data_IF_399148417856
#
_entry.id   IF_399148417856
#
_cell.length_a   1.000
_cell.length_b   1.000
_cell.length_c   1.000
_cell.angle_alpha   90.00
_cell.angle_beta   90.00
_cell.angle_gamma   90.00
#
_symmetry.space_group_name_H-M   'P 1'
#
loop_
_entity.id
_entity.type
_entity.pdbx_description
1 polymer ?
#
# COMPACT_ATOMS: atom_id res chain seq x y z
N UNK A 1 -11.59 -20.65 36.20
CA UNK A 1 -10.91 -20.11 35.51
C UNK A 1 -9.68 -21.23 34.85
N UNK A 2 -10.00 -21.20 33.40
CA UNK A 2 -8.87 -21.97 32.87
C UNK A 2 -7.50 -21.00 32.18
N UNK A 3 -6.84 -21.23 32.69
CA UNK A 3 -5.64 -20.97 32.10
C UNK A 3 -5.22 -21.25 30.94
N UNK A 4 -5.74 -20.76 29.56
CA UNK A 4 -5.05 -21.36 28.42
C UNK A 4 -3.25 -20.89 28.09
N UNK A 5 -2.61 -22.07 28.27
CA UNK A 5 -0.98 -21.93 27.93
C UNK A 5 -0.57 -21.12 26.82
N UNK A 6 0.02 -19.89 27.02
CA UNK A 6 0.16 -19.19 26.29
C UNK A 6 1.55 -20.15 24.96
N UNK A 7 1.04 -20.93 24.31
CA UNK A 7 2.16 -21.39 23.58
C UNK A 7 3.13 -20.66 22.83
N UNK A 8 4.10 -20.48 23.60
CA UNK A 8 5.31 -19.48 23.13
C UNK A 8 6.30 -19.67 22.06
N UNK A 9 5.30 -20.08 20.70
CA UNK A 9 6.11 -20.48 19.42
C UNK A 9 5.59 -19.41 18.23
N UNK A 10 4.60 -18.97 18.06
CA UNK A 10 4.11 -18.43 16.97
C UNK A 10 4.70 -17.10 16.98
N UNK A 11 5.56 -16.63 16.00
CA UNK A 11 6.09 -15.43 15.75
C UNK A 11 5.48 -14.34 15.40
N UNK A 12 4.54 -14.63 14.65
CA UNK A 12 4.02 -13.97 13.47
C UNK A 12 2.32 -14.05 13.27
N UNK A 13 1.65 -13.07 12.69
CA UNK A 13 0.36 -13.47 12.47
C UNK A 13 0.15 -12.95 10.89
N UNK A 14 -0.52 -13.61 10.02
CA UNK A 14 -0.76 -13.57 8.79
C UNK A 14 -2.10 -12.94 8.47
N UNK A 15 -2.48 -11.81 8.19
CA UNK A 15 -3.70 -11.02 8.46
C UNK A 15 -4.09 -10.67 6.76
N UNK A 16 -5.11 -10.69 6.24
CA UNK A 16 -5.90 -10.56 5.11
C UNK A 16 -7.05 -9.70 5.42
N UNK A 17 -7.14 -8.64 4.66
CA UNK A 17 -8.65 -8.45 4.54
C UNK A 17 -9.42 -7.37 3.35
N UNK A 18 -10.71 -7.88 2.79
CA UNK A 18 -11.55 -7.32 2.32
C UNK A 18 -11.90 -6.17 3.08
N UNK A 19 -12.83 -5.19 2.18
CA UNK A 19 -12.46 -3.92 2.43
C UNK A 19 -13.87 -3.06 1.44
N UNK A 20 -14.37 -1.92 2.16
CA UNK A 20 -15.58 -1.71 0.86
C UNK A 20 -14.88 -0.74 0.22
N UNK A 21 -13.38 -0.23 -0.05
CA UNK A 21 -12.85 0.76 -0.69
C UNK A 21 -11.54 0.68 -0.13
N UNK A 22 -10.88 1.52 -0.48
CA UNK A 22 -8.78 1.71 -0.52
C UNK A 22 -8.56 2.68 1.02
N UNK A 23 -9.28 3.54 1.37
CA UNK A 23 -8.80 4.69 2.49
C UNK A 23 -9.79 4.02 4.22
N UNK A 24 -8.98 3.46 4.68
CA UNK A 24 -9.40 3.25 6.09
C UNK A 24 -10.04 3.94 7.05
N UNK A 25 -9.79 5.37 6.64
CA UNK A 25 -10.62 6.71 7.23
C UNK A 25 -11.73 6.73 6.87
N UNK A 26 -12.31 6.24 5.68
CA UNK A 26 -13.94 6.49 5.86
C UNK A 26 -14.42 5.17 5.10
N UNK A 27 -13.54 4.58 4.89
CA UNK A 27 -14.27 2.63 4.22
C UNK A 27 -13.83 1.54 5.54
N UNK A 28 -14.79 0.69 5.61
CA UNK A 28 -14.67 -0.46 6.68
C UNK A 28 -14.06 -1.86 5.63
N UNK A 29 -14.27 -2.83 7.05
CA UNK A 29 -13.67 -4.03 6.95
C UNK A 29 -14.72 -4.82 6.39
N UNK A 30 -15.04 -5.67 5.86
CA UNK A 30 -16.08 -6.84 4.79
C UNK A 30 -15.56 -7.85 5.24
N UNK A 31 -14.44 -8.59 5.39
CA UNK A 31 -14.02 -10.03 5.95
C UNK A 31 -12.79 -9.50 6.49
N UNK A 32 -12.13 -10.55 7.59
CA UNK A 32 -10.70 -11.16 7.85
C UNK A 32 -10.37 -12.32 8.29
N UNK A 33 -9.34 -12.31 7.82
CA UNK A 33 -8.50 -13.46 8.62
C UNK A 33 -7.24 -12.95 8.95
N UNK A 34 -6.71 -13.88 9.81
CA UNK A 34 -5.79 -13.59 11.16
C UNK A 34 -5.35 -15.18 11.30
N UNK A 35 -4.26 -15.47 11.23
CA UNK A 35 -3.68 -16.93 11.18
C UNK A 35 -2.19 -17.08 11.78
N UNK A 36 -1.99 -17.23 12.87
CA UNK A 36 -0.92 -17.65 13.48
C UNK A 36 0.35 -18.82 13.19
N UNK A 37 1.29 -17.87 13.15
CA UNK A 37 2.39 -18.57 12.22
C UNK A 37 3.94 -19.33 13.08
N UNK A 38 4.10 -20.16 12.89
CA UNK A 38 5.09 -20.64 13.65
C UNK A 38 6.50 -20.40 12.65
N UNK A 39 7.86 -20.38 13.80
CA UNK A 39 9.10 -19.78 12.98
C UNK A 39 9.00 -21.12 11.92
N UNK A 40 8.52 -22.27 11.63
CA UNK A 40 8.83 -23.53 10.68
C UNK A 40 7.63 -23.07 9.74
N UNK A 41 6.53 -22.09 9.51
CA UNK A 41 5.77 -21.60 8.81
C UNK A 41 4.59 -22.30 8.98
N UNK A 42 4.37 -23.24 10.27
CA UNK A 42 3.20 -24.04 10.54
C UNK A 42 2.08 -22.98 10.95
N UNK A 43 0.95 -23.31 10.44
CA UNK A 43 -0.29 -22.33 11.30
C UNK A 43 -0.82 -22.59 12.46
N UNK A 44 -0.77 -22.10 13.67
CA UNK A 44 -1.84 -22.67 14.60
C UNK A 44 -3.47 -22.18 14.96
N UNK A 45 -3.19 -20.63 15.65
CA UNK A 45 -4.61 -20.48 16.11
C UNK A 45 -5.00 -19.39 14.75
N UNK A 46 -6.29 -19.45 14.26
CA UNK A 46 -6.83 -18.72 13.36
C UNK A 46 -8.17 -18.37 13.92
N UNK A 47 -8.85 -16.98 12.95
CA UNK A 47 -10.03 -16.24 12.76
C UNK A 47 -9.64 -15.40 11.60
N UNK A 48 -11.26 -16.30 11.01
CA UNK A 48 -11.81 -16.07 9.61
C UNK A 48 -13.24 -15.78 9.59
N UNK A 49 -13.51 -14.28 9.89
CA UNK A 49 -15.07 -13.85 9.35
C UNK A 49 -15.15 -12.95 8.40
N UNK A 50 -17.10 -12.98 8.35
CA UNK A 50 -17.12 -11.55 7.39
C UNK A 50 -17.33 -10.65 8.50
N UNK A 51 -17.44 -9.21 8.55
CA UNK A 51 -17.81 -8.34 9.18
C UNK A 51 -18.73 -7.49 8.82
N UNK A 52 -19.71 -7.24 9.36
CA UNK A 52 -20.98 -6.27 8.70
C UNK A 52 -20.27 -5.09 9.33
N UNK A 53 -20.49 -3.68 7.59
CA UNK A 53 -19.41 -2.62 8.14
C UNK A 53 -20.54 -1.68 8.23
N UNK A 54 -21.79 -1.85 8.56
CA UNK A 54 -22.87 -0.89 8.71
C UNK A 54 -23.17 0.20 7.50
N UNK A 55 -22.55 0.00 6.68
CA UNK A 55 -22.64 0.33 5.09
C UNK A 55 -22.38 -0.19 3.90
N UNK A 56 -22.72 0.47 2.40
CA UNK A 56 -22.41 -0.05 1.30
C UNK A 56 -21.31 -0.87 1.57
N UNK A 57 -20.78 -2.16 0.81
CA UNK A 57 -19.62 -2.99 0.66
C UNK A 57 -18.82 -2.60 -0.28
N UNK A 58 -19.74 -1.39 -1.21
CA UNK A 58 -18.93 -1.14 -2.27
C UNK A 58 -18.61 -1.56 -3.64
N UNK A 59 -17.50 -2.57 -4.14
CA UNK A 59 -17.55 -2.65 -5.80
C UNK A 59 -17.64 -4.50 -5.26
N UNK A 60 -18.95 -5.02 -4.85
CA UNK A 60 -18.92 -6.29 -4.51
C UNK A 60 -18.44 -7.41 -5.56
N UNK A 61 -18.13 -7.08 -7.33
CA UNK A 61 -17.57 -7.62 -8.19
C UNK A 61 -15.89 -8.20 -7.99
N UNK A 62 -15.17 -7.51 -6.96
CA UNK A 62 -14.06 -7.86 -6.55
C UNK A 62 -13.77 -8.76 -5.93
N UNK A 63 -14.44 -8.40 -4.39
CA UNK A 63 -15.06 -9.40 -3.20
C UNK A 63 -15.97 -10.39 -3.21
N UNK A 64 -17.27 -10.22 -3.95
CA UNK A 64 -18.54 -11.25 -4.12
C UNK A 64 -19.36 -11.27 -2.69
N UNK A 65 -18.88 -9.87 -1.78
CA UNK A 65 -19.55 -9.90 -0.54
C UNK A 65 -20.77 -8.59 -0.83
N UNK A 66 -21.76 -9.35 -0.78
CA UNK A 66 -22.86 -8.57 -1.35
C UNK A 66 -23.51 -7.82 0.60
N UNK A 67 -24.52 -7.27 0.25
CA UNK A 67 -25.09 -6.43 1.62
C UNK A 67 -25.76 -7.52 2.32
N UNK A 68 -26.50 -8.60 1.72
CA UNK A 68 -27.07 -9.62 2.46
C UNK A 68 -26.33 -10.18 3.23
N UNK A 69 -25.25 -11.42 2.39
CA UNK A 69 -24.34 -11.75 3.01
C UNK A 69 -23.72 -11.30 4.31
N UNK A 70 -23.50 -9.66 4.30
CA UNK A 70 -22.69 -9.22 5.43
C UNK A 70 -23.91 -9.12 6.47
N UNK A 71 -24.79 -8.56 6.22
CA UNK A 71 -26.41 -8.16 7.23
C UNK A 71 -26.21 -9.03 8.58
N UNK A 72 -25.83 -10.12 8.40
CA UNK A 72 -26.37 -11.09 9.57
C UNK A 72 -24.50 -11.40 10.44
N UNK A 73 -23.35 -11.07 9.57
CA UNK A 73 -22.32 -11.24 9.93
C UNK A 73 -21.98 -9.93 11.44
N UNK A 74 -20.85 -10.34 12.75
CA UNK A 74 -20.76 -9.72 13.36
C UNK A 74 -19.93 -8.36 12.99
N UNK A 75 -20.55 -7.15 13.48
CA UNK A 75 -19.82 -6.01 13.74
C UNK A 75 -18.32 -6.47 13.97
N UNK A 76 -17.70 -4.92 13.70
CA UNK A 76 -15.83 -5.53 14.09
C UNK A 76 -15.53 -5.19 15.52
N UNK A 77 -16.19 -4.14 16.17
CA UNK A 77 -16.20 -4.19 17.87
C UNK A 77 -16.62 -5.63 18.42
N UNK A 78 -17.02 -6.52 18.05
CA UNK A 78 -17.85 -7.79 18.53
C UNK A 78 -16.85 -9.05 18.00
N UNK A 79 -15.75 -8.98 17.10
CA UNK A 79 -14.59 -9.61 16.84
C UNK A 79 -13.36 -9.22 17.39
N UNK A 80 -13.27 -7.76 17.45
CA UNK A 80 -11.89 -7.03 18.11
C UNK A 80 -11.14 -7.85 18.87
N UNK A 81 -11.94 -8.46 20.17
CA UNK A 81 -11.04 -8.83 21.29
C UNK A 81 -10.48 -10.05 21.35
N UNK A 82 -11.02 -10.66 20.46
CA UNK A 82 -10.39 -12.28 19.71
C UNK A 82 -9.39 -12.04 18.53
N UNK A 83 -9.47 -11.05 18.05
CA UNK A 83 -8.85 -10.66 16.77
C UNK A 83 -7.65 -9.70 17.48
N UNK A 84 -7.60 -8.82 18.81
CA UNK A 84 -6.10 -8.48 19.23
C UNK A 84 -5.03 -9.73 19.99
N UNK A 85 -6.22 -10.26 20.59
CA UNK A 85 -5.67 -11.91 21.25
C UNK A 85 -4.49 -12.44 20.19
N UNK A 86 -4.90 -13.01 19.02
CA UNK A 86 -4.07 -12.88 17.98
C UNK A 86 -2.83 -12.19 17.27
N UNK A 87 -3.14 -11.31 17.26
CA UNK A 87 -1.99 -9.61 17.06
C UNK A 87 -1.46 -9.50 18.14
N UNK A 88 -1.51 -10.05 19.35
CA UNK A 88 -0.60 -9.75 20.95
C UNK A 88 0.61 -10.36 21.08
N UNK A 89 1.80 -9.51 21.03
CA UNK A 89 2.81 -10.02 20.75
C UNK A 89 3.44 -10.30 19.57
N UNK A 90 2.97 -10.39 18.24
CA UNK A 90 3.10 -11.08 17.08
C UNK A 90 3.42 -10.08 16.18
N UNK A 91 4.68 -10.37 15.33
CA UNK A 91 4.90 -9.01 13.81
C UNK A 91 3.41 -9.99 13.03
N UNK A 92 2.55 -8.74 12.57
CA UNK A 92 1.97 -8.81 11.96
C UNK A 92 2.28 -8.79 10.02
N UNK A 93 1.91 -9.56 9.71
CA UNK A 93 2.53 -10.04 8.10
C UNK A 93 1.27 -10.19 7.28
N UNK A 94 1.37 -9.12 6.01
CA UNK A 94 0.52 -9.03 4.99
C UNK A 94 1.11 -9.12 3.84
N UNK A 95 -0.05 -8.88 2.87
CA UNK A 95 0.83 -9.04 1.35
C UNK A 95 1.23 -7.50 1.19
N UNK A 96 0.32 -6.41 1.62
CA UNK A 96 0.53 -4.78 1.37
C UNK A 96 0.09 -4.50 2.94
N UNK A 97 1.19 -5.13 3.65
CA UNK A 97 0.55 -4.60 5.05
C UNK A 97 0.95 -3.26 5.70
N UNK A 98 1.18 -2.35 5.07
CA UNK A 98 0.43 -1.05 5.62
C UNK A 98 -1.28 -0.72 5.74
N UNK A 99 -1.54 -1.34 4.46
CA UNK A 99 -3.17 -1.45 4.01
C UNK A 99 -4.22 -1.82 5.01
N UNK A 100 -3.55 -3.28 5.33
CA UNK A 100 -4.40 -4.42 6.30
C UNK A 100 -4.46 -3.66 7.73
N UNK A 101 -2.59 -3.10 8.33
CA UNK A 101 -2.83 -2.68 9.29
C UNK A 101 -3.54 -0.97 9.99
N UNK A 102 -3.81 -0.33 8.64
CA UNK A 102 -3.95 0.94 8.76
C UNK A 102 -6.22 0.40 8.76
N UNK A 103 -6.43 -0.44 8.14
CA UNK A 103 -7.82 -0.61 8.15
C UNK A 103 -8.28 -1.17 9.57
N UNK A 104 -7.35 -2.24 10.38
CA UNK A 104 -7.11 -2.77 11.50
C UNK A 104 -7.16 -1.43 12.77
N UNK A 105 -6.18 -1.15 12.42
CA UNK A 105 -6.06 0.02 13.35
C UNK A 105 -6.72 0.92 13.33
N UNK A 106 -7.50 1.53 12.04
CA UNK A 106 -8.95 2.38 12.44
C UNK A 106 -10.23 1.73 12.98
N UNK A 107 -9.86 0.74 12.59
CA UNK A 107 -11.47 0.15 13.22
C UNK A 107 -11.31 -0.12 14.44
N UNK A 108 -10.22 -0.57 15.29
CA UNK A 108 -9.93 -1.09 16.16
C UNK A 108 -10.09 0.51 16.72
N UNK A 109 -9.61 1.85 16.48
CA UNK A 109 -9.81 3.09 17.21
C UNK A 109 -11.62 3.00 17.05
N UNK A 110 -12.29 3.03 15.99
CA UNK A 110 -13.33 3.16 16.18
C UNK A 110 -14.34 1.83 17.22
N UNK A 111 -13.87 0.93 17.67
CA UNK A 111 -14.28 0.16 18.67
C UNK A 111 -13.22 0.53 19.99
N UNK A 112 -12.79 1.85 20.22
CA UNK A 112 -12.57 2.23 21.40
C UNK A 112 -11.18 0.85 21.89
N UNK A 113 -10.79 0.77 20.69
CA UNK A 113 -9.50 -0.37 21.78
C UNK A 113 -8.42 -0.21 20.99
N UNK A 114 -7.49 0.04 21.39
CA UNK A 114 -5.85 -0.43 21.43
C UNK A 114 -5.63 -1.55 20.47
N UNK A 115 -5.12 -1.84 19.00
CA UNK A 115 -4.47 -2.36 18.66
C UNK A 115 -2.90 -2.58 18.99
N UNK A 116 -2.57 -4.11 19.51
CA UNK A 116 -1.38 -4.39 20.35
C UNK A 116 -0.13 -4.95 19.57
N UNK A 117 -0.64 -4.65 18.14
CA UNK A 117 0.34 -4.51 17.13
C UNK A 117 1.75 -3.70 16.97
N UNK A 118 2.52 -4.33 17.18
CA UNK A 118 4.17 -3.08 17.28
C UNK A 118 4.90 -3.15 16.02
N UNK A 119 4.63 -4.52 15.54
CA UNK A 119 5.68 -4.75 14.31
C UNK A 119 4.93 -5.25 13.24
N UNK A 120 5.41 -4.55 12.05
CA UNK A 120 4.35 -4.99 10.40
C UNK A 120 5.87 -5.92 9.57
N UNK A 121 5.14 -6.43 8.48
CA UNK A 121 6.30 -7.10 7.59
C UNK A 121 5.34 -7.02 6.53
N UNK A 122 5.79 -6.75 5.14
CA UNK A 122 5.11 -6.35 3.95
C UNK A 122 5.79 -7.44 3.28
N UNK A 123 5.00 -8.55 2.80
CA UNK A 123 5.23 -9.70 2.06
C UNK A 123 6.36 -8.91 0.17
N UNK A 124 4.99 -8.09 -0.20
CA UNK A 124 5.81 -6.86 -1.77
C UNK A 124 6.96 -6.50 -0.96
N UNK A 125 7.61 -5.98 0.16
CA UNK A 125 8.63 -5.72 0.53
C UNK A 125 9.98 -6.58 0.23
N UNK A 126 9.41 -8.06 0.95
CA UNK A 126 10.03 -9.01 0.92
C UNK A 126 10.65 -9.43 -0.25
N UNK A 127 9.66 -9.63 -1.41
CA UNK A 127 9.67 -10.16 -2.50
C UNK A 127 10.93 -8.91 -3.38
N UNK A 128 10.56 -7.95 -3.17
CA UNK A 128 11.66 -6.96 -4.02
C UNK A 128 13.25 -7.18 -3.35
N UNK A 129 13.31 -7.28 -2.00
CA UNK A 129 14.70 -7.32 -1.42
C UNK A 129 15.41 -8.52 -2.06
N UNK A 130 14.28 -9.32 -1.85
CA UNK A 130 14.59 -10.98 -2.04
C UNK A 130 15.44 -10.97 -4.16
N UNK A 131 14.68 -10.41 -4.73
CA UNK A 131 14.25 -10.11 -6.35
C UNK A 131 14.19 -11.11 -7.22
N UNK A 132 13.30 -11.68 -6.81
CA UNK A 132 12.61 -12.58 -7.46
C UNK A 132 12.23 -12.45 -8.69
N UNK A 133 12.55 -13.20 -8.90
CA UNK A 133 11.95 -13.34 -11.01
C UNK A 133 10.57 -13.34 -11.28
N UNK A 134 10.18 -12.33 -11.37
CA UNK A 134 8.73 -12.27 -11.59
C UNK A 134 8.12 -11.08 -12.14
N UNK A 135 6.99 -11.21 -12.90
CA UNK A 135 6.80 -9.69 -13.78
C UNK A 135 6.13 -8.78 -13.11
N UNK A 136 5.30 -9.28 -11.60
CA UNK A 136 4.88 -8.01 -10.76
C UNK A 136 5.03 -9.06 -9.46
N UNK A 137 4.80 -8.14 -8.19
CA UNK A 137 4.66 -8.63 -6.79
C UNK A 137 3.17 -9.21 -6.04
N UNK A 138 2.33 -8.91 -7.23
CA UNK A 138 0.86 -9.26 -6.71
C UNK A 138 1.11 -10.69 -6.03
N UNK A 139 -0.14 -11.40 -5.12
CA UNK A 139 -0.12 -12.15 -4.63
C UNK A 139 -0.51 -13.84 -5.21
N UNK A 140 -1.10 -13.72 -6.27
CA UNK A 140 -0.92 -14.86 -7.24
C UNK A 140 0.06 -14.87 -7.87
N UNK A 141 0.46 -13.79 -8.17
CA UNK A 141 2.35 -13.90 -8.84
C UNK A 141 3.47 -14.62 -8.34
N UNK A 142 3.14 -14.49 -7.08
CA UNK A 142 4.11 -14.67 -5.96
C UNK A 142 4.26 -16.46 -5.82
N UNK A 143 2.41 -16.90 -5.34
CA UNK A 143 1.97 -17.88 -5.02
C UNK A 143 2.29 -18.55 -6.27
N UNK A 144 2.30 -18.28 -7.65
CA UNK A 144 2.58 -19.29 -8.73
C UNK A 144 4.06 -19.36 -9.09
N UNK A 145 4.78 -18.23 -8.45
CA UNK A 145 6.40 -18.37 -8.31
C UNK A 145 7.00 -19.58 -7.31
N UNK A 146 6.40 -19.73 -6.08
CA UNK A 146 6.55 -20.84 -5.48
C UNK A 146 5.84 -22.45 -5.39
N UNK A 147 5.11 -22.38 -6.07
CA UNK A 147 4.40 -22.93 -6.68
C UNK A 147 3.45 -23.38 -5.74
N UNK A 148 2.40 -22.31 -5.02
CA UNK A 148 1.49 -22.65 -3.67
C UNK A 148 -0.06 -22.17 -4.58
N UNK A 149 -1.11 -23.16 -4.27
CA UNK A 149 -2.70 -23.56 -5.12
C UNK A 149 -3.03 -22.25 -4.24
N UNK A 150 -3.32 -21.63 -5.10
CA UNK A 150 -4.54 -20.31 -4.35
C UNK A 150 -5.93 -20.91 -5.46
N UNK A 151 -7.11 -21.33 -4.18
CA UNK A 151 -8.28 -21.63 -5.03
C UNK A 151 -9.43 -20.65 -4.87
N UNK A 152 -9.72 -19.75 -4.18
CA UNK A 152 -10.51 -18.84 -4.46
C UNK A 152 -9.76 -17.23 -4.17
N UNK A 153 -9.42 -16.37 -4.98
CA UNK A 153 -8.92 -15.42 -5.05
C UNK A 153 -9.92 -14.40 -4.38
N UNK A 154 -9.44 -13.47 -3.79
CA UNK A 154 -10.31 -12.23 -3.07
C UNK A 154 -11.10 -13.26 -2.05
N UNK A 155 -11.02 -14.52 -1.33
CA UNK A 155 -11.28 -14.82 -0.42
C UNK A 155 -10.35 -14.12 0.83
N UNK A 156 -10.56 -13.71 2.09
CA UNK A 156 -9.47 -13.13 2.99
C UNK A 156 -9.04 -14.62 3.76
N UNK A 157 -9.64 -15.55 3.86
CA UNK A 157 -9.08 -16.87 4.29
C UNK A 157 -8.24 -17.92 3.54
N UNK A 158 -8.67 -17.56 1.90
CA UNK A 158 -7.44 -18.30 0.91
C UNK A 158 -6.71 -17.50 0.94
N UNK A 159 -6.65 -16.23 0.87
CA UNK A 159 -5.33 -15.78 0.39
C UNK A 159 -4.46 -15.13 1.26
N UNK A 160 -4.89 -15.39 3.17
CA UNK A 160 -4.40 -15.54 4.32
C UNK A 160 -3.46 -16.70 4.27
N UNK A 161 -4.37 -17.80 3.85
CA UNK A 161 -3.18 -19.47 3.62
C UNK A 161 -2.29 -19.57 2.66
N UNK A 162 -2.47 -18.84 1.64
CA UNK A 162 -1.33 -18.78 0.36
C UNK A 162 -0.46 -17.55 1.26
N UNK A 163 -0.88 -16.22 1.65
CA UNK A 163 0.12 -15.60 2.18
C UNK A 163 1.01 -16.33 3.30
N UNK A 164 0.27 -16.87 4.10
CA UNK A 164 1.08 -18.01 5.18
C UNK A 164 2.51 -18.61 4.22
N UNK A 165 1.56 -19.34 3.53
CA UNK A 165 3.14 -20.35 2.42
C UNK A 165 4.13 -19.23 1.74
N UNK A 166 3.49 -18.31 0.80
CA UNK A 166 4.55 -17.55 0.05
C UNK A 166 5.63 -17.05 0.92
N UNK A 167 5.16 -15.98 2.63
CA UNK A 167 5.82 -15.71 3.21
C UNK A 167 6.89 -16.56 3.74
N UNK A 168 6.45 -17.78 4.43
CA UNK A 168 7.29 -19.35 4.71
C UNK A 168 8.65 -19.44 3.84
N UNK A 169 8.28 -19.52 2.36
CA UNK A 169 9.24 -19.41 1.21
C UNK A 169 10.12 -18.63 1.39
N UNK A 170 9.54 -17.38 1.23
CA UNK A 170 10.43 -15.95 0.81
C UNK A 170 10.95 -16.04 2.52
N UNK A 171 10.99 -16.18 3.45
CA UNK A 171 11.44 -15.70 4.75
C UNK A 171 12.89 -16.82 4.74
N UNK A 172 12.23 -18.17 4.22
CA UNK A 172 13.36 -19.09 4.61
C UNK A 172 14.27 -18.83 3.40
N UNK A 173 13.88 -18.50 2.45
CA UNK A 173 14.65 -17.92 1.24
C UNK A 173 16.11 -16.69 2.00
N UNK A 174 15.24 -15.50 2.39
CA UNK A 174 15.96 -14.71 2.86
C UNK A 174 16.88 -15.05 3.92
N UNK A 175 16.26 -15.82 5.04
CA UNK A 175 17.57 -16.57 5.96
C UNK A 175 18.66 -17.12 5.24
N UNK A 176 18.63 -17.69 4.22
CA UNK A 176 19.29 -18.47 3.18
C UNK A 176 20.57 -17.44 2.50
N UNK A 177 20.05 -16.80 2.57
CA UNK A 177 20.92 -15.62 1.52
C UNK A 177 21.74 -14.54 2.57
N UNK A 178 21.19 -14.77 4.19
CA UNK A 178 21.54 -13.67 4.96
C UNK A 178 21.03 -12.66 5.07
N UNK A 179 20.01 -12.02 4.17
CA UNK A 179 19.21 -11.13 4.42
C UNK A 179 18.18 -11.01 5.48
N UNK A 180 18.36 -9.71 5.80
CA UNK A 180 16.98 -9.26 6.94
C UNK A 180 15.82 -9.39 6.31
N UNK A 181 14.68 -9.63 7.20
CA UNK A 181 13.34 -9.58 7.10
C UNK A 181 12.75 -7.74 7.18
N UNK A 182 11.97 -7.18 6.07
CA UNK A 182 11.94 -6.03 5.89
C UNK A 182 10.39 -5.95 7.59
N UNK A 183 10.77 -6.14 8.49
CA UNK A 183 9.88 -6.00 9.79
C UNK A 183 10.47 -4.31 10.15
N UNK A 184 9.25 -3.93 10.08
CA UNK A 184 8.90 -2.00 10.24
C UNK A 184 8.14 -2.13 11.47
N UNK A 185 8.44 -1.09 12.92
CA UNK A 185 8.11 -0.86 13.90
C UNK A 185 6.66 0.29 13.34
N UNK A 186 5.33 -0.34 13.79
CA UNK A 186 3.98 0.49 13.69
C UNK A 186 4.40 1.90 14.39
N UNK A 187 4.24 3.01 14.04
CA UNK A 187 4.08 4.16 14.47
C UNK A 187 2.56 4.15 14.54
N UNK A 188 2.53 5.37 15.85
CA UNK A 188 1.02 5.90 15.90
C UNK A 188 0.34 6.59 14.40
N UNK A 189 1.32 7.11 13.66
CA UNK A 189 1.09 7.84 12.67
C UNK A 189 0.69 7.07 11.48
N UNK A 190 -0.58 7.02 11.09
CA UNK A 190 -1.23 5.86 9.65
C UNK A 190 -0.93 6.60 8.53
N UNK A 191 0.84 6.17 8.37
CA UNK A 191 1.11 6.20 7.06
C UNK A 191 0.73 4.86 6.58
N UNK A 192 -0.37 4.63 5.52
CA UNK A 192 -0.93 3.95 4.88
C UNK A 192 -0.44 3.70 3.68
N UNK A 193 0.42 4.28 2.92
CA UNK A 193 1.35 4.45 2.05
C UNK A 193 2.23 5.22 1.98
N UNK A 194 2.95 5.51 1.33
CA UNK A 194 4.42 6.10 1.27
C UNK A 194 3.92 7.23 0.46
N UNK A 195 4.02 8.54 1.46
CA UNK A 195 3.22 9.88 0.86
C UNK A 195 4.59 10.13 0.17
N UNK A 196 6.03 9.74 0.16
CA UNK A 196 7.08 10.11 -0.63
C UNK A 196 7.34 9.12 -1.89
N UNK A 197 7.18 9.42 -2.74
CA UNK A 197 7.96 8.61 -4.20
C UNK A 197 9.51 9.08 -3.96
N UNK A 198 9.76 7.89 -3.68
CA UNK A 198 11.35 7.60 -4.21
C UNK A 198 12.21 8.54 -5.54
N UNK A 199 13.05 9.48 -5.24
CA UNK A 199 13.54 10.51 -5.83
C UNK A 199 14.40 10.01 -6.95
N UNK A 200 14.01 9.84 -8.63
CA UNK A 200 15.00 9.95 -9.47
C UNK A 200 15.53 10.78 -10.10
N UNK A 201 16.79 10.57 -10.24
CA UNK A 201 17.58 11.92 -10.84
C UNK A 201 17.04 12.12 -12.83
N UNK A 202 16.13 12.82 -12.39
CA UNK A 202 16.12 13.47 -14.15
C UNK A 202 17.16 14.23 -14.79
N UNK A 203 17.44 13.78 -16.14
CA UNK A 203 18.25 14.31 -16.54
C UNK A 203 18.26 15.42 -17.46
N UNK A 204 17.21 15.96 -17.22
CA UNK A 204 16.63 17.04 -18.36
C UNK A 204 16.23 18.21 -17.30
N UNK A 205 16.68 19.78 -18.24
CA UNK A 205 16.53 20.66 -16.86
C UNK A 205 14.70 20.92 -16.94
N UNK A 206 14.28 21.94 -16.26
CA UNK A 206 13.01 21.86 -16.07
C UNK A 206 12.45 23.57 -16.83
N UNK A 207 11.82 22.96 -17.85
CA UNK A 207 11.13 24.09 -18.73
C UNK A 207 10.20 25.99 -18.02
N UNK A 208 9.91 25.25 -16.53
CA UNK A 208 8.84 26.03 -16.04
C UNK A 208 7.68 25.37 -16.03
N UNK A 209 6.26 25.89 -15.62
CA UNK A 209 5.46 25.88 -15.16
C UNK A 209 4.47 25.42 -16.81
N UNK A 210 3.25 24.67 -16.29
CA UNK A 210 2.99 23.55 -17.64
C UNK A 210 1.85 25.47 -18.21
N UNK A 211 1.55 25.60 -18.71
CA UNK A 211 1.02 26.43 -20.03
C UNK A 211 -0.85 25.87 -20.02
N UNK A 212 -1.62 26.62 -19.83
CA UNK A 212 -3.46 26.16 -20.23
C UNK A 212 -3.07 25.52 -21.55
N UNK A 213 -2.95 25.73 -22.44
CA UNK A 213 -2.87 25.21 -24.15
C UNK A 213 -1.36 23.92 -24.14
N UNK A 214 -0.87 24.35 -23.35
CA UNK A 214 0.61 23.43 -23.35
C UNK A 214 0.71 21.66 -23.12
N UNK A 215 1.50 21.12 -23.85
CA UNK A 215 2.01 20.02 -23.71
C UNK A 215 2.89 19.47 -22.36
N UNK A 216 2.98 18.30 -21.82
CA UNK A 216 4.05 18.40 -20.82
C UNK A 216 5.73 18.45 -21.67
N UNK A 217 6.83 18.55 -21.42
CA UNK A 217 7.55 18.24 -21.43
C UNK A 217 9.03 17.95 -20.74
N UNK A 218 9.64 16.78 -21.37
CA UNK A 218 10.64 16.72 -20.26
C UNK A 218 11.74 16.91 -19.41
N UNK A 219 11.60 17.29 -18.23
CA UNK A 219 12.32 18.50 -17.54
C UNK A 219 11.09 18.72 -16.31
N UNK A 220 9.83 18.85 -16.58
CA UNK A 220 9.00 19.50 -16.17
C UNK A 220 8.99 18.61 -14.25
N UNK A 221 9.04 19.64 -13.30
CA UNK A 221 7.96 18.78 -11.85
C UNK A 221 7.16 18.87 -11.42
N UNK A 222 6.86 17.57 -11.48
CA UNK A 222 5.66 16.92 -11.20
C UNK A 222 5.37 16.90 -9.98
N UNK A 223 4.28 17.68 -9.45
CA UNK A 223 3.89 17.04 -7.79
C UNK A 223 2.49 16.02 -7.83
N UNK A 224 2.74 15.10 -7.41
CA UNK A 224 1.05 14.02 -7.38
C UNK A 224 1.02 14.68 -5.67
N UNK A 225 -0.63 14.53 -5.82
CA UNK A 225 -1.46 15.59 -4.49
C UNK A 225 -2.32 14.46 -4.29
N UNK A 226 -2.88 14.46 -3.55
CA UNK A 226 -4.07 13.86 -2.91
C UNK A 226 -4.21 12.42 -3.35
N UNK A 227 -5.38 11.74 -3.71
CA UNK A 227 -5.88 10.52 -4.05
C UNK A 227 -5.39 10.73 -5.72
N UNK A 228 -4.79 9.05 -6.44
CA UNK A 228 -5.11 8.95 -7.36
C UNK A 228 -5.80 7.45 -7.92
N UNK A 229 -6.35 7.57 -8.85
CA UNK A 229 -6.86 6.36 -9.35
C UNK A 229 -5.94 4.75 -9.70
N UNK A 230 -4.95 5.62 -10.19
CA UNK A 230 -3.66 5.25 -10.51
C UNK A 230 -2.75 4.62 -9.24
N UNK A 231 -1.77 3.60 -8.58
CA UNK A 231 -1.58 3.43 -7.69
C UNK A 231 -0.49 4.89 -7.36
N UNK A 232 -0.03 5.71 -6.38
CA UNK A 232 0.77 6.84 -6.64
C UNK A 232 2.22 6.45 -7.39
N UNK A 233 2.86 5.16 -6.78
CA UNK A 233 4.39 4.40 -7.49
C UNK A 233 4.08 4.25 -8.75
N UNK A 234 3.31 3.55 -9.10
CA UNK A 234 2.73 3.14 -10.84
C UNK A 234 3.27 4.98 -11.53
N UNK A 235 2.11 5.93 -11.13
CA UNK A 235 2.33 7.40 -11.86
C UNK A 235 3.25 7.86 -11.90
N UNK A 236 3.97 7.83 -10.57
CA UNK A 236 5.66 8.09 -10.46
C UNK A 236 6.46 7.30 -11.12
N UNK A 237 6.26 5.76 -11.43
CA UNK A 237 7.25 5.67 -12.72
C UNK A 237 6.64 5.83 -13.79
N UNK A 238 5.68 5.59 -14.62
CA UNK A 238 5.15 6.53 -15.43
C UNK A 238 5.82 7.90 -16.16
N UNK A 239 5.49 9.17 -15.39
CA UNK A 239 6.56 10.50 -15.36
C UNK A 239 7.56 10.26 -15.62
N UNK A 240 8.13 9.24 -14.44
CA UNK A 240 9.91 9.25 -14.55
C UNK A 240 10.10 9.18 -16.26
N UNK A 241 9.46 7.95 -16.74
CA UNK A 241 9.70 7.07 -17.84
C UNK A 241 10.01 8.02 -18.93
N UNK A 242 8.37 8.89 -18.75
CA UNK A 242 8.47 10.47 -19.55
C UNK A 242 9.37 10.98 -19.75
N UNK A 243 10.52 11.27 -18.76
CA UNK A 243 11.29 12.14 -18.66
C UNK A 243 10.99 13.33 -17.57
N UNK A 244 9.78 13.33 -16.97
CA UNK A 244 9.21 14.15 -16.12
C UNK A 244 9.90 14.16 -14.78
N UNK A 245 10.14 15.03 -14.09
CA UNK A 245 10.88 15.08 -12.63
C UNK A 245 9.67 15.14 -11.89
N UNK A 246 9.61 13.80 -10.91
CA UNK A 246 8.90 13.89 -9.72
C UNK A 246 9.12 14.16 -8.44
N UNK A 247 8.57 15.51 -7.88
CA UNK A 247 8.41 16.16 -6.61
C UNK A 247 7.70 15.56 -5.65
N UNK A 248 8.44 15.63 -4.64
CA UNK A 248 7.57 15.15 -3.05
C UNK A 248 6.71 16.48 -2.10
N UNK A 249 7.17 17.43 -2.77
CA UNK A 249 6.65 18.71 -1.97
C UNK A 249 6.76 19.91 -3.61
N UNK A 250 5.12 20.47 -3.08
CA UNK A 250 5.45 22.00 -3.86
C UNK A 250 6.15 23.11 -3.78
N UNK A 251 6.61 23.57 -4.55
CA UNK A 251 7.80 24.76 -4.70
C UNK A 251 6.98 25.81 -5.83
N UNK A 252 7.96 26.77 -5.65
CA UNK A 252 7.86 27.86 -7.15
C UNK A 252 8.63 28.02 -8.32
N UNK A 253 8.72 26.39 -8.13
CA UNK A 253 9.81 25.18 -9.39
C UNK A 253 8.65 24.46 -9.75
N UNK A 254 7.80 24.19 -9.32
CA UNK A 254 6.68 23.09 -9.78
C UNK A 254 6.26 23.74 -10.92
N UNK A 255 5.92 22.71 -11.79
CA UNK A 255 5.37 22.50 -12.96
C UNK A 255 4.10 22.29 -13.04
N UNK A 256 3.36 21.87 -12.80
CA UNK A 256 2.43 21.16 -12.61
C UNK A 256 2.23 20.14 -11.24
N UNK A 257 0.71 20.23 -10.90
CA UNK A 257 0.17 19.52 -9.51
C UNK A 257 -1.19 18.53 -10.01
N UNK A 258 -0.69 17.21 -10.24
CA UNK A 258 -2.23 16.15 -10.70
C UNK A 258 -2.61 15.67 -9.35
N UNK A 259 -3.82 15.66 -9.20
CA UNK A 259 -4.77 15.24 -8.25
C UNK A 259 -5.85 14.62 -8.81
N UNK A 260 -6.48 13.74 -8.28
CA UNK A 260 -7.68 12.90 -8.75
C UNK A 260 -8.98 14.01 -9.62
N UNK A 261 -9.24 14.87 -8.36
CA UNK A 261 -10.18 15.83 -8.41
C UNK A 261 -9.52 17.80 -7.84
N UNK A 262 -9.49 18.34 -9.60
CA UNK A 262 -8.87 19.91 -9.15
C UNK A 262 -9.74 20.56 -7.95
N UNK A 263 -10.82 19.96 -7.40
CA UNK A 263 -11.82 20.95 -6.77
C UNK A 263 -11.48 20.13 -4.89
N UNK A 264 -10.56 19.50 -5.42
CA UNK A 264 -10.59 18.29 -3.81
C UNK A 264 -9.17 19.28 -2.66
N UNK A 265 -9.52 19.52 -1.58
CA UNK A 265 -8.37 20.50 -1.11
C UNK A 265 -8.17 19.99 0.04
N UNK A 266 -6.49 19.82 -0.47
CA UNK A 266 -5.03 19.38 0.51
C UNK A 266 -4.10 20.62 0.31
N UNK A 267 -3.16 20.91 1.21
CA UNK A 267 -2.25 21.56 1.55
C UNK A 267 -1.04 21.56 0.52
N UNK A 268 -0.87 20.53 -0.22
CA UNK A 268 -0.27 20.77 -1.92
C UNK A 268 -0.86 21.52 -2.82
N UNK A 269 -2.33 21.64 -3.08
CA UNK A 269 -3.15 21.75 -4.07
C UNK A 269 -3.39 23.24 -3.52
N UNK A 270 -3.57 23.62 -1.95
CA UNK A 270 -3.45 25.02 -1.77
C UNK A 270 -2.51 25.67 -1.69
N UNK A 271 -1.11 25.70 -1.56
CA UNK A 271 0.08 25.31 -1.49
C UNK A 271 0.17 26.15 -3.64
N UNK A 272 -0.39 24.95 -4.29
CA UNK A 272 -0.07 25.11 -5.67
C UNK A 272 -0.65 26.40 -6.38
N UNK A 273 -2.02 26.72 -5.55
CA UNK A 273 -3.00 27.77 -5.99
C UNK A 273 -2.07 28.95 -5.89
N UNK A 274 -1.37 29.32 -4.33
CA UNK A 274 -0.86 30.03 -3.90
C UNK A 274 0.57 31.00 -4.80
N UNK A 275 0.86 29.65 -5.28
CA UNK A 275 2.22 30.05 -6.50
C UNK A 275 1.63 29.81 -7.88
N UNK A 276 0.60 30.19 -8.29
CA UNK A 276 -0.06 30.05 -9.92
C UNK A 276 0.15 29.41 -10.28
N UNK A 277 0.23 27.65 -9.64
CA UNK A 277 0.70 26.53 -10.59
C UNK A 277 -0.94 25.67 -10.82
N UNK A 278 -0.54 25.54 -12.45
CA UNK A 278 -1.83 24.42 -12.70
C UNK A 278 -2.00 23.39 -11.95
N UNK A 279 -3.48 23.05 -11.84
CA UNK A 279 -3.63 21.73 -11.19
C UNK A 279 -4.42 21.20 -12.17
N UNK A 280 -3.72 19.85 -12.45
CA UNK A 280 -4.63 18.71 -13.52
C UNK A 280 -5.05 17.80 -12.98
N UNK A 281 -6.02 17.10 -13.78
CA UNK A 281 -6.70 15.65 -13.01
C UNK A 281 -5.60 14.75 -13.41
N UNK A 282 -6.03 13.73 -13.27
CA UNK A 282 -5.39 12.52 -13.49
C UNK A 282 -5.20 12.38 -15.45
N UNK A 283 -7.09 11.95 -15.01
CA UNK A 283 -7.26 11.47 -16.66
C UNK A 283 -6.64 12.86 -17.73
N UNK A 284 -6.65 14.10 -17.39
CA UNK A 284 -5.98 15.39 -18.40
C UNK A 284 -4.61 14.51 -18.07
N UNK A 285 -3.77 14.32 -17.11
CA UNK A 285 -2.70 13.98 -16.82
C UNK A 285 -1.78 12.92 -17.97
N UNK A 286 -2.64 11.58 -17.81
CA UNK A 286 -2.82 10.32 -18.86
C UNK A 286 -3.01 10.61 -20.47
N UNK A 287 -3.54 11.97 -20.93
CA UNK A 287 -4.12 12.13 -22.32
C UNK A 287 -2.62 13.41 -22.88
N UNK A 288 -2.04 14.13 -21.59
CA UNK A 288 -0.72 15.06 -21.78
C UNK A 288 0.35 14.12 -21.48
N UNK A 289 0.12 12.82 -21.17
CA UNK A 289 1.53 11.68 -21.38
C UNK A 289 1.54 10.89 -22.83
N UNK A 290 0.21 11.10 -23.15
CA UNK A 290 0.58 10.48 -25.06
C UNK A 290 1.56 11.27 -25.54
N UNK A 291 1.99 12.12 -25.55
CA UNK A 291 2.60 13.24 -26.39
C UNK A 291 3.49 14.39 -25.45
N UNK A 292 4.55 13.50 -24.69
CA UNK A 292 5.49 14.72 -24.14
C UNK A 292 6.17 15.11 -25.03
N UNK A 293 6.91 16.23 -25.10
CA UNK A 293 8.02 16.51 -26.10
C UNK A 293 8.94 16.31 -25.37
N UNK A 294 9.97 16.62 -26.50
CA UNK A 294 11.65 16.35 -25.73
C UNK A 294 12.26 17.71 -24.79
N UNK A 295 12.73 17.42 -23.88
CA UNK A 295 13.55 18.58 -23.24
C UNK A 295 15.22 19.22 -23.57
N UNK A 296 15.39 20.17 -22.44
CA UNK A 296 16.98 20.42 -23.12
C UNK A 296 17.43 19.59 -21.82
N UNK A 297 18.54 18.60 -22.28
CA UNK A 297 19.32 17.86 -21.42
C UNK A 297 20.19 18.52 -20.42
N UNK A 298 20.02 18.56 -19.06
CA UNK A 298 21.36 18.98 -18.57
C UNK A 298 22.50 18.79 -18.57
N UNK A 299 23.35 19.84 -18.41
CA UNK A 299 25.02 20.19 -19.11
C UNK A 299 25.54 19.36 -17.97
N UNK A 300 26.34 18.14 -18.52
CA UNK A 300 27.43 17.14 -17.80
C UNK A 300 28.26 18.47 -16.30
N UNK A 301 27.52 18.78 -14.93
CA UNK A 301 28.30 19.35 -14.42
C UNK A 301 29.85 17.80 -14.33
N UNK A 302 31.05 18.53 -13.98
CA UNK A 302 31.96 17.67 -13.58
C UNK A 302 31.51 16.98 -12.77
N UNK A 303 31.95 15.98 -12.18
CA UNK A 303 32.35 15.30 -10.96
C UNK A 303 33.01 15.46 -10.34
N UNK A 304 32.59 16.33 -8.88
CA UNK A 304 33.39 16.89 -8.04
C UNK A 304 34.01 15.04 -7.13
N UNK A 305 35.22 15.32 -7.33
CA UNK A 305 35.26 14.15 -6.64
C UNK A 305 35.13 14.35 -4.96
N UNK A 306 34.80 13.05 -4.18
CA UNK A 306 34.38 12.84 -2.83
C UNK A 306 35.83 13.44 -1.72
N UNK A 307 35.44 14.59 -0.65
CA UNK A 307 36.81 14.84 0.36
C UNK A 307 35.98 14.20 1.66
#
# INVERSE_FOLDING_TARGET
MKNSVRTGSDKWVVVDVETSGLKASRDRVLSVAALTVDEDGRVGRELSTLVNPGCDPGPVHIHKLTPERLAGAPTFDMIAPQLMDLLDGRTLVAHNASFDHGFLKLESMRAGIDMPTKQRLCTVALSRRLQLDTPNHKLSTLAAHWKVLQSNAHDAYDDALVLAQVFTHSARLARSLELPLPVVTCTERLTLYPDTVPRTHCAWENPGPLAEDGGLVQGMRVVISGDTRIPRLRLAAQLTEAGLDVMNSVSRFTSVVVCSDPTTESGKVERARAHGLRIISESELLDLLRNVQPGTPKGIRPQTQPK
#
